data_IF_632924606371
#
_entry.id   IF_632924606371
#
_cell.length_a   1.000
_cell.length_b   1.000
_cell.length_c   1.000
_cell.angle_alpha   90.00
_cell.angle_beta   90.00
_cell.angle_gamma   90.00
#
_symmetry.space_group_name_H-M   'P 1'
#
loop_
_entity.id
_entity.type
_entity.pdbx_description
1 polymer ?
#
# COMPACT_ATOMS: atom_id res chain seq x y z
N UNK A 1 15.48 75.92 8.29
CA UNK A 1 15.51 74.60 8.98
C UNK A 1 14.93 73.06 8.50
N UNK A 2 16.41 72.50 8.21
CA UNK A 2 15.96 71.11 7.59
C UNK A 2 15.97 70.07 8.72
N UNK A 3 14.98 69.52 8.57
CA UNK A 3 14.27 68.15 9.52
C UNK A 3 14.95 66.76 8.53
N UNK A 4 15.75 66.06 9.20
CA UNK A 4 15.35 64.45 8.20
C UNK A 4 14.68 63.82 8.93
N UNK A 5 13.71 63.38 7.78
CA UNK A 5 13.11 62.21 7.67
C UNK A 5 13.58 61.11 8.59
N UNK A 6 13.36 60.43 9.81
CA UNK A 6 13.59 59.33 10.33
C UNK A 6 12.99 57.78 9.73
N UNK A 7 12.76 57.43 9.16
CA UNK A 7 12.29 56.17 7.97
C UNK A 7 13.30 55.40 8.85
N UNK A 8 12.36 54.45 10.16
CA UNK A 8 13.01 53.17 10.75
C UNK A 8 11.87 52.32 10.57
N UNK A 9 11.61 51.87 9.00
CA UNK A 9 10.40 50.68 9.07
C UNK A 9 11.32 49.69 9.21
N UNK A 10 10.82 48.54 10.27
CA UNK A 10 11.36 47.27 10.36
C UNK A 10 11.71 46.36 9.35
N UNK A 11 12.15 45.90 9.26
CA UNK A 11 12.26 44.83 8.05
C UNK A 11 11.56 43.61 8.15
N UNK A 12 10.54 43.66 7.76
CA UNK A 12 9.84 42.46 8.34
C UNK A 12 10.96 41.09 7.19
N UNK A 13 11.82 40.48 8.17
CA UNK A 13 12.49 39.25 8.44
C UNK A 13 11.39 38.20 7.97
N UNK A 14 11.21 37.70 7.08
CA UNK A 14 10.31 37.00 6.60
C UNK A 14 11.96 35.57 6.54
N UNK A 15 11.77 35.47 7.68
CA UNK A 15 13.14 33.83 7.59
C UNK A 15 11.38 32.74 8.04
N UNK A 16 11.84 32.67 6.37
CA UNK A 16 11.14 31.60 5.50
C UNK A 16 11.08 29.74 6.81
N UNK A 17 10.52 29.78 7.42
CA UNK A 17 10.43 28.78 8.68
C UNK A 17 10.07 27.49 7.73
N UNK A 18 11.66 26.16 7.46
CA UNK A 18 11.59 25.73 5.99
C UNK A 18 11.13 24.44 7.55
N UNK A 19 9.84 24.04 7.02
CA UNK A 19 9.11 22.67 7.82
C UNK A 19 10.47 21.61 7.23
N UNK A 20 10.69 20.99 8.67
CA UNK A 20 11.48 19.58 8.42
C UNK A 20 10.56 18.40 8.84
N UNK A 21 9.93 17.90 7.55
CA UNK A 21 9.51 16.90 7.98
C UNK A 21 9.91 15.92 7.12
N UNK A 22 10.15 14.64 7.91
CA UNK A 22 10.71 13.23 6.90
C UNK A 22 10.23 12.55 6.89
N UNK A 23 10.07 11.59 5.76
CA UNK A 23 8.81 10.26 5.42
C UNK A 23 9.84 9.03 5.61
N UNK A 24 9.97 8.55 5.87
CA UNK A 24 11.12 7.01 6.01
C UNK A 24 10.31 5.64 5.84
N UNK A 25 10.64 4.56 5.02
CA UNK A 25 10.28 3.30 5.32
C UNK A 25 12.00 2.74 5.50
N UNK A 26 11.37 1.79 6.38
CA UNK A 26 12.45 0.63 7.23
C UNK A 26 12.03 -0.78 6.97
N UNK A 27 12.55 -1.69 5.81
CA UNK A 27 11.90 -3.04 5.92
C UNK A 27 13.20 -3.90 6.15
N UNK A 28 12.21 -5.03 6.52
CA UNK A 28 13.58 -6.21 7.33
C UNK A 28 13.70 -6.95 5.81
N UNK A 29 15.28 -7.35 6.15
CA UNK A 29 15.67 -7.96 5.27
C UNK A 29 15.31 -8.99 4.48
N UNK A 30 14.56 -9.47 5.16
CA UNK A 30 13.43 -10.61 5.40
C UNK A 30 12.49 -10.53 4.12
N UNK A 31 11.96 -9.36 3.56
CA UNK A 31 10.66 -8.95 3.64
C UNK A 31 10.94 -8.22 2.32
N UNK A 32 9.74 -8.48 1.58
CA UNK A 32 9.91 -7.71 -0.16
C UNK A 32 10.01 -6.30 -0.06
N UNK A 33 10.98 -6.09 -0.46
CA UNK A 33 10.69 -4.29 -0.81
C UNK A 33 9.54 -3.32 -1.02
N UNK A 34 8.92 -2.96 0.22
CA UNK A 34 7.86 -1.75 0.36
C UNK A 34 8.20 -0.93 0.66
N UNK A 35 7.27 -0.01 -0.39
CA UNK A 35 7.35 1.84 -0.26
C UNK A 35 6.31 2.60 -0.14
N UNK A 36 6.18 3.68 -0.14
CA UNK A 36 4.68 4.33 -0.42
C UNK A 36 4.72 5.13 -1.68
N UNK A 37 3.84 5.28 -2.01
CA UNK A 37 3.25 5.71 -3.33
C UNK A 37 2.66 6.93 -3.51
N UNK A 38 1.87 7.53 -2.49
CA UNK A 38 1.24 9.11 -2.39
C UNK A 38 2.46 9.61 -2.38
N UNK A 39 1.88 10.95 -2.33
CA UNK A 39 3.55 11.95 -2.09
C UNK A 39 3.37 12.12 -0.64
N UNK A 40 4.84 13.15 -0.42
CA UNK A 40 4.93 13.28 1.26
C UNK A 40 3.93 14.84 1.39
N UNK A 41 3.74 15.27 0.64
CA UNK A 41 2.90 16.07 0.78
C UNK A 41 1.02 15.01 1.73
N UNK A 42 0.90 14.14 0.52
CA UNK A 42 -0.66 12.95 1.22
C UNK A 42 -0.46 12.67 1.78
N UNK A 43 1.03 12.06 2.23
CA UNK A 43 1.58 11.14 3.32
C UNK A 43 1.29 12.25 4.66
N UNK A 44 1.85 13.20 4.77
CA UNK A 44 1.48 14.13 5.78
C UNK A 44 -0.02 14.71 6.27
N UNK A 45 -0.77 15.01 5.08
CA UNK A 45 -2.00 15.12 5.73
C UNK A 45 -2.96 13.70 5.91
N UNK A 46 -2.37 12.99 5.67
CA UNK A 46 -3.15 11.41 6.10
C UNK A 46 -3.06 11.56 7.55
N UNK A 47 -1.46 11.55 8.45
CA UNK A 47 -0.71 10.93 9.44
C UNK A 47 -1.25 11.96 10.54
N UNK A 48 -0.72 13.67 10.17
CA UNK A 48 -0.80 14.29 10.97
C UNK A 48 -2.64 14.91 11.20
N UNK A 49 -2.31 15.45 12.46
CA UNK A 49 -3.52 16.76 12.91
C UNK A 49 -3.29 17.82 12.54
N UNK A 50 -4.52 18.48 12.33
CA UNK A 50 -4.39 20.06 12.08
C UNK A 50 -3.09 20.61 13.15
N UNK A 51 -3.12 20.02 14.47
CA UNK A 51 -2.22 21.11 15.57
C UNK A 51 -1.11 20.69 15.20
N UNK A 52 -1.00 19.42 14.74
CA UNK A 52 0.41 18.57 14.71
C UNK A 52 1.16 19.26 13.38
N UNK A 53 0.41 19.22 12.49
CA UNK A 53 0.62 20.05 11.10
C UNK A 53 1.00 21.64 11.40
N UNK A 54 0.31 22.16 12.15
CA UNK A 54 1.03 23.74 12.74
C UNK A 54 1.86 23.84 13.57
N UNK A 55 2.39 22.70 13.88
CA UNK A 55 3.85 22.80 15.30
C UNK A 55 4.51 22.39 13.80
N UNK A 56 4.50 21.99 12.45
CA UNK A 56 5.49 21.54 11.97
C UNK A 56 6.00 22.60 10.52
N UNK A 57 4.60 23.88 10.34
CA UNK A 57 4.96 24.74 10.59
C UNK A 57 5.86 26.30 11.17
N UNK A 58 5.23 25.57 12.34
CA UNK A 58 6.41 26.71 13.35
C UNK A 58 7.51 26.15 13.61
N UNK A 59 8.21 25.16 12.80
CA UNK A 59 9.56 24.83 12.65
C UNK A 59 9.57 23.16 13.99
N UNK A 60 9.01 23.04 14.20
CA UNK A 60 8.92 21.48 15.19
C UNK A 60 9.27 20.53 14.16
N UNK A 61 10.33 20.06 14.33
CA UNK A 61 11.28 18.55 13.55
C UNK A 61 9.54 17.33 13.91
N UNK A 62 9.21 16.89 12.52
CA UNK A 62 8.58 15.52 11.85
C UNK A 62 9.12 14.56 11.63
N UNK A 63 9.88 13.70 12.05
CA UNK A 63 10.13 12.64 11.30
C UNK A 63 8.75 11.21 11.30
N UNK A 64 8.20 10.82 10.48
CA UNK A 64 7.06 9.59 9.95
C UNK A 64 8.47 8.65 9.59
N UNK A 65 7.86 7.34 10.24
CA UNK A 65 8.38 5.96 9.85
C UNK A 65 7.23 4.57 9.65
N UNK A 66 7.33 4.57 8.52
CA UNK A 66 6.34 3.29 8.11
C UNK A 66 7.53 2.18 8.68
N UNK A 67 7.37 1.04 9.21
CA UNK A 67 8.27 -0.02 9.25
C UNK A 67 7.41 -1.11 9.18
N UNK A 68 8.23 -2.35 8.57
CA UNK A 68 7.69 -3.36 7.63
C UNK A 68 8.71 -4.13 7.84
N UNK A 69 7.70 -5.55 8.59
CA UNK A 69 8.27 -6.81 9.05
C UNK A 69 8.06 -7.99 8.91
N UNK A 70 8.75 -9.14 8.34
CA UNK A 70 8.00 -11.13 8.25
C UNK A 70 7.40 -11.69 9.41
N UNK A 71 6.12 -11.62 9.64
CA UNK A 71 5.39 -12.10 10.54
C UNK A 71 5.04 -13.24 10.41
N UNK A 72 5.53 -14.13 9.55
CA UNK A 72 5.01 -15.66 9.15
C UNK A 72 5.26 -16.63 10.68
N UNK A 73 6.39 -16.33 11.49
CA UNK A 73 6.64 -16.88 12.39
C UNK A 73 6.09 -16.68 13.41
N UNK A 74 5.57 -15.68 13.51
CA UNK A 74 4.58 -15.08 14.64
C UNK A 74 3.54 -14.50 14.93
N UNK A 75 2.74 -15.62 14.07
CA UNK A 75 1.15 -15.44 13.88
C UNK A 75 0.76 -15.54 15.60
N UNK A 76 -0.60 -15.51 15.79
CA UNK A 76 -1.00 -15.39 16.89
C UNK A 76 -1.75 -16.76 16.76
N UNK A 77 -2.83 -17.43 17.37
CA UNK A 77 -3.68 -18.29 17.08
C UNK A 77 -4.82 -17.62 16.39
N UNK A 78 -5.43 -16.72 17.01
CA UNK A 78 -6.55 -15.83 16.17
C UNK A 78 -6.27 -15.20 15.17
N UNK A 79 -5.26 -15.04 14.84
CA UNK A 79 -4.60 -13.99 13.29
C UNK A 79 -4.63 -15.53 12.69
N UNK A 80 -4.13 -16.31 12.80
CA UNK A 80 -3.90 -17.57 12.05
C UNK A 80 -5.37 -17.97 11.80
N UNK A 81 -6.78 -18.35 12.66
CA UNK A 81 -7.95 -18.66 12.52
C UNK A 81 -8.45 -17.52 11.82
N UNK A 82 -8.50 -16.62 11.64
CA UNK A 82 -8.69 -15.00 10.56
C UNK A 82 -7.88 -15.29 9.39
N UNK A 83 -7.07 -15.99 8.96
CA UNK A 83 -5.91 -15.77 7.51
C UNK A 83 -7.11 -17.17 7.15
N UNK A 84 -7.29 -18.34 7.85
CA UNK A 84 -8.07 -19.23 7.16
C UNK A 84 -9.56 -19.26 7.09
N UNK A 85 -9.87 -18.84 7.48
CA UNK A 85 -11.59 -18.29 7.64
C UNK A 85 -11.49 -17.32 6.30
N UNK A 86 -10.40 -16.49 5.86
CA UNK A 86 -11.01 -15.61 4.65
C UNK A 86 -9.75 -16.06 4.04
N UNK A 87 -9.20 -16.74 3.39
CA UNK A 87 -8.68 -17.95 2.51
C UNK A 87 -9.49 -18.80 2.03
N UNK A 88 -9.92 -18.45 0.68
CA UNK A 88 -10.97 -19.49 -0.04
C UNK A 88 -9.86 -21.10 -0.18
N UNK A 89 -10.91 -21.75 -0.67
CA UNK A 89 -10.15 -23.26 -1.41
C UNK A 89 -9.28 -23.30 -2.61
N UNK A 90 -9.67 -22.21 -3.63
CA UNK A 90 -8.93 -21.62 -4.20
C UNK A 90 -7.75 -20.88 -4.52
N UNK A 91 -7.78 -20.04 -3.40
CA UNK A 91 -6.27 -18.90 -2.83
C UNK A 91 -5.41 -19.81 -1.69
N UNK A 92 -4.12 -19.06 -1.98
CA UNK A 92 -3.67 -19.59 -1.27
C UNK A 92 -2.84 -18.32 -0.89
N UNK A 93 -2.08 -17.84 0.57
CA UNK A 93 -1.41 -16.62 1.28
C UNK A 93 0.06 -17.25 0.78
N UNK A 94 0.28 -15.64 0.48
CA UNK A 94 1.59 -15.61 -0.17
C UNK A 94 2.76 -14.61 1.03
N UNK A 95 3.07 -13.57 1.13
CA UNK A 95 3.69 -12.97 2.05
C UNK A 95 2.95 -12.83 3.74
N UNK A 96 3.32 -12.85 4.59
CA UNK A 96 2.59 -11.60 6.00
C UNK A 96 3.63 -11.07 6.33
N UNK A 97 2.98 -10.02 6.33
CA UNK A 97 3.64 -8.93 6.88
C UNK A 97 2.96 -8.02 8.10
N UNK A 98 4.24 -7.40 9.35
CA UNK A 98 3.55 -6.54 10.18
C UNK A 98 4.24 -5.34 9.65
N UNK A 99 3.35 -4.29 9.26
CA UNK A 99 3.42 -2.97 8.74
C UNK A 99 3.02 -2.06 10.20
N UNK A 100 3.94 -1.18 10.68
CA UNK A 100 3.55 0.04 11.65
C UNK A 100 3.92 0.85 11.23
N UNK A 101 3.40 1.93 11.89
CA UNK A 101 3.59 3.64 11.37
C UNK A 101 3.83 4.09 12.60
N UNK A 102 5.05 5.04 12.99
CA UNK A 102 5.40 5.82 13.95
C UNK A 102 5.57 7.48 13.56
N UNK A 103 5.40 8.33 14.49
CA UNK A 103 5.98 9.42 14.38
C UNK A 103 6.16 9.92 15.59
N UNK A 104 6.94 11.28 15.61
CA UNK A 104 8.19 12.10 16.75
C UNK A 104 7.78 13.33 16.09
N UNK A 105 7.28 13.91 16.95
CA UNK A 105 7.15 15.55 16.53
C UNK A 105 7.78 16.38 17.75
N UNK A 106 8.93 16.93 17.39
CA UNK A 106 9.98 17.04 18.64
C UNK A 106 10.79 16.15 18.92
N UNK A 107 10.25 15.51 20.57
CA UNK A 107 10.60 14.74 21.15
C UNK A 107 10.09 13.62 21.39
N UNK A 108 8.40 13.77 20.82
CA UNK A 108 7.34 12.72 21.49
C UNK A 108 7.25 12.04 20.78
N UNK A 109 7.48 10.80 20.83
CA UNK A 109 7.10 9.67 19.93
C UNK A 109 5.90 8.93 19.46
N UNK A 110 4.71 8.71 19.39
CA UNK A 110 3.66 8.03 19.25
C UNK A 110 3.57 7.13 18.15
N UNK A 111 2.78 5.90 18.55
CA UNK A 111 2.34 4.73 17.15
C UNK A 111 1.08 5.38 16.33
N UNK A 112 1.13 5.28 14.99
CA UNK A 112 -0.20 5.45 14.78
C UNK A 112 -1.23 4.42 14.16
N UNK A 113 -2.50 4.09 14.46
CA UNK A 113 -2.82 2.70 14.19
C UNK A 113 -3.45 3.41 13.34
N UNK A 114 -4.36 3.99 13.30
CA UNK A 114 -5.26 4.75 12.39
C UNK A 114 -4.98 5.84 11.44
N UNK A 115 -5.25 6.04 10.57
CA UNK A 115 -4.79 7.48 9.66
C UNK A 115 -6.65 8.33 9.03
N UNK A 116 -6.24 9.59 9.31
CA UNK A 116 -7.47 10.53 9.02
C UNK A 116 -8.25 10.04 7.18
N UNK A 117 -7.37 9.77 6.41
CA UNK A 117 -7.03 9.18 5.02
C UNK A 117 -6.27 7.77 4.82
N UNK A 118 -7.10 7.53 3.18
CA UNK A 118 -6.14 6.16 3.01
C UNK A 118 -5.28 6.68 2.29
N UNK A 119 -3.45 6.11 2.37
CA UNK A 119 -2.22 5.89 1.85
C UNK A 119 -1.96 4.64 1.12
N UNK A 120 -1.64 4.66 -0.01
CA UNK A 120 -1.19 3.76 -0.89
C UNK A 120 0.36 3.16 -0.55
N UNK A 121 0.20 1.71 -0.32
CA UNK A 121 1.32 0.95 0.20
C UNK A 121 1.55 0.27 -1.38
N UNK A 122 2.85 -0.25 -1.80
CA UNK A 122 3.64 -1.03 -2.79
C UNK A 122 4.40 -1.61 -2.06
N UNK A 123 4.28 -2.98 -2.88
CA UNK A 123 5.17 -4.41 -2.43
C UNK A 123 5.32 -5.00 -3.31
N UNK A 124 6.59 -5.38 -4.01
CA UNK A 124 7.56 -5.78 -5.02
C UNK A 124 7.48 -7.53 -4.77
N UNK A 125 6.41 -7.86 -4.78
CA UNK A 125 6.73 -9.80 -5.28
C UNK A 125 7.84 -10.31 -5.53
N UNK A 126 7.93 -11.38 -4.55
CA UNK A 126 9.35 -12.24 -4.84
C UNK A 126 8.90 -12.85 -5.89
N UNK A 127 9.86 -13.48 -6.73
CA UNK A 127 9.79 -14.17 -8.23
C UNK A 127 8.85 -15.35 -7.84
N UNK A 128 8.61 -16.40 -6.81
CA UNK A 128 8.12 -17.50 -6.30
C UNK A 128 6.35 -16.79 -6.06
N UNK A 129 6.14 -15.77 -6.01
CA UNK A 129 4.52 -15.00 -5.92
C UNK A 129 4.02 -14.51 -7.12
N UNK A 130 4.96 -14.30 -8.38
CA UNK A 130 4.47 -14.04 -9.55
C UNK A 130 4.30 -15.36 -10.41
N UNK A 131 3.28 -15.41 -10.88
CA UNK A 131 2.43 -16.32 -11.64
C UNK A 131 3.43 -16.51 -13.32
N UNK A 132 3.96 -17.61 -13.18
CA UNK A 132 4.73 -18.07 -14.89
C UNK A 132 4.18 -19.28 -16.07
N UNK A 133 2.66 -19.30 -15.37
CA UNK A 133 2.25 -20.24 -16.22
C UNK A 133 1.05 -19.23 -17.09
N UNK A 134 1.42 -19.24 -18.77
CA UNK A 134 0.90 -18.30 -19.34
C UNK A 134 -0.67 -18.84 -20.03
N UNK A 135 -0.76 -19.90 -19.06
CA UNK A 135 -2.30 -20.36 -19.02
C UNK A 135 -3.17 -20.01 -18.32
N UNK A 136 -2.64 -18.95 -16.91
CA UNK A 136 -3.67 -18.74 -16.31
C UNK A 136 -3.04 -17.38 -15.93
N UNK A 137 -3.98 -16.64 -15.38
CA UNK A 137 -3.63 -15.20 -14.92
C UNK A 137 -4.19 -15.20 -13.04
N UNK A 138 -3.09 -14.68 -12.52
CA UNK A 138 -3.04 -14.71 -11.23
C UNK A 138 -3.82 -13.65 -10.80
N UNK A 139 -4.21 -13.35 -9.51
CA UNK A 139 -5.28 -12.13 -9.25
C UNK A 139 -4.72 -12.39 -7.95
N UNK A 140 -4.57 -10.96 -6.92
CA UNK A 140 -3.93 -10.86 -5.69
C UNK A 140 -5.46 -10.33 -5.40
N UNK A 141 -5.23 -10.15 -3.53
CA UNK A 141 -5.97 -9.25 -2.90
C UNK A 141 -4.86 -9.10 -1.41
N UNK A 142 -5.68 -8.45 -0.56
CA UNK A 142 -4.78 -8.33 0.85
C UNK A 142 -5.60 -8.90 1.86
N UNK A 143 -5.56 -9.74 2.51
CA UNK A 143 -5.90 -9.22 4.01
C UNK A 143 -5.52 -8.71 5.02
N UNK A 144 -6.14 -7.81 5.79
CA UNK A 144 -5.69 -6.95 6.59
C UNK A 144 -6.02 -6.85 8.05
N UNK A 145 -5.16 -7.24 8.58
CA UNK A 145 -5.93 -7.67 10.26
C UNK A 145 -5.70 -7.00 11.31
N UNK A 146 -6.68 -6.04 11.92
CA UNK A 146 -6.46 -4.96 12.58
C UNK A 146 -7.20 -5.48 14.13
N UNK A 147 -6.80 -5.23 15.10
CA UNK A 147 -7.83 -5.27 16.46
C UNK A 147 -8.94 -6.38 16.76
N UNK A 148 -8.34 -7.59 15.95
CA UNK A 148 -9.15 -8.79 15.88
C UNK A 148 -10.17 -8.58 14.72
N UNK A 149 -10.23 -8.01 13.57
CA UNK A 149 -11.01 -7.92 12.89
C UNK A 149 -10.33 -7.80 11.63
N UNK A 150 -10.98 -9.03 10.30
CA UNK A 150 -10.21 -8.95 9.58
C UNK A 150 -11.27 -7.57 7.98
N UNK A 151 -10.21 -7.57 7.39
CA UNK A 151 -10.59 -6.82 5.87
C UNK A 151 -10.49 -7.03 4.58
N UNK A 152 -10.82 -7.87 3.64
CA UNK A 152 -10.29 -8.11 2.23
C UNK A 152 -9.97 -6.53 1.75
N UNK A 153 -8.69 -6.21 1.35
CA UNK A 153 -8.35 -5.06 0.36
C UNK A 153 -8.58 -5.43 -0.87
N UNK A 154 -9.17 -4.55 -1.75
CA UNK A 154 -8.14 -4.57 -3.01
C UNK A 154 -6.84 -4.41 -3.51
N UNK A 155 -5.96 -5.30 -4.08
CA UNK A 155 -5.30 -4.64 -4.78
C UNK A 155 -4.72 -4.50 -6.49
N UNK A 156 -3.73 -3.75 -6.57
CA UNK A 156 -3.49 -3.73 -8.17
C UNK A 156 -2.14 -4.29 -8.49
N UNK A 157 -1.49 -5.13 -9.04
CA UNK A 157 -0.34 -5.91 -9.38
C UNK A 157 -0.28 -5.43 -10.44
N UNK A 158 1.19 -4.98 -11.25
CA UNK A 158 1.56 -4.68 -11.95
C UNK A 158 2.81 -5.62 -12.42
N UNK A 159 2.66 -6.42 -13.80
CA UNK A 159 3.15 -7.32 -14.05
C UNK A 159 4.84 -6.42 -14.60
N UNK A 160 4.89 -5.45 -14.99
CA UNK A 160 6.03 -5.13 -15.52
C UNK A 160 7.06 -4.74 -14.71
N UNK A 161 6.86 -4.71 -13.37
CA UNK A 161 7.27 -4.04 -11.99
C UNK A 161 7.99 -4.96 -11.30
N UNK A 162 6.21 -5.96 -11.29
CA UNK A 162 6.66 -6.78 -10.22
C UNK A 162 5.82 -6.28 -8.78
N UNK A 163 5.16 -5.03 -8.72
CA UNK A 163 4.44 -4.37 -7.77
C UNK A 163 3.50 -4.37 -7.44
N UNK A 164 2.74 -4.93 -6.09
CA UNK A 164 1.32 -5.36 -5.92
C UNK A 164 0.73 -3.88 -4.85
N UNK A 165 0.06 -2.75 -5.21
CA UNK A 165 -0.29 -1.89 -4.74
C UNK A 165 -1.56 -2.17 -3.77
N UNK A 166 -2.02 -1.26 -2.81
CA UNK A 166 -3.07 -1.03 -1.91
C UNK A 166 -3.39 0.14 -1.38
N UNK A 167 -4.58 0.15 -0.82
CA UNK A 167 -4.48 1.08 0.22
C UNK A 167 -5.14 1.24 1.24
N UNK A 168 -4.73 1.57 2.22
CA UNK A 168 -4.96 1.39 3.51
C UNK A 168 -4.97 2.41 4.43
N UNK A 169 -5.65 2.45 5.65
CA UNK A 169 -5.78 3.42 6.85
C UNK A 169 -5.56 2.82 7.98
N UNK A 170 -5.09 1.57 8.53
CA UNK A 170 -4.61 1.16 9.54
C UNK A 170 -3.58 0.26 9.12
N UNK A 171 -3.09 -0.11 10.53
CA UNK A 171 -1.62 -0.38 10.26
C UNK A 171 -1.85 -1.88 11.35
N UNK A 172 -1.15 -3.05 10.79
CA UNK A 172 -1.20 -4.42 11.88
C UNK A 172 -0.67 -5.19 10.53
N UNK A 173 -1.31 -6.24 11.09
CA UNK A 173 -0.86 -7.51 10.07
C UNK A 173 -1.60 -7.76 8.69
N UNK A 174 -0.48 -7.60 7.78
CA UNK A 174 -1.28 -7.80 6.39
C UNK A 174 -0.94 -9.01 5.66
N UNK A 175 -1.69 -9.88 5.09
CA UNK A 175 -1.62 -10.78 4.26
C UNK A 175 -1.87 -10.75 2.78
N UNK A 176 -0.75 -11.31 2.49
CA UNK A 176 -0.81 -11.36 0.56
C UNK A 176 -1.55 -12.36 0.06
N UNK A 177 -2.81 -12.27 -0.38
CA UNK A 177 -3.38 -13.52 -1.38
C UNK A 177 -3.05 -13.64 -2.60
N UNK A 178 -3.10 -14.89 -3.12
CA UNK A 178 -3.46 -14.93 -4.52
C UNK A 178 -4.42 -16.34 -4.95
N UNK A 179 -4.68 -15.81 -6.10
CA UNK A 179 -5.69 -17.11 -6.77
C UNK A 179 -5.04 -17.23 -8.21
N UNK A 180 -4.87 -18.42 -8.68
CA UNK A 180 -4.68 -18.51 -10.32
C UNK A 180 -6.06 -18.98 -10.95
N UNK A 181 -6.45 -18.33 -12.22
CA UNK A 181 -7.56 -18.55 -12.77
C UNK A 181 -7.04 -18.82 -14.02
N UNK A 182 -7.90 -20.04 -14.74
CA UNK A 182 -7.39 -20.66 -16.25
C UNK A 182 -8.10 -19.36 -16.98
N UNK A 183 -7.23 -18.73 -17.96
CA UNK A 183 -7.63 -18.28 -19.06
C UNK A 183 -8.24 -18.99 -19.85
N UNK A 184 -9.86 -18.38 -19.81
CA UNK A 184 -10.58 -18.92 -20.99
C UNK A 184 -10.58 -18.59 -22.30
N UNK A 185 -9.75 -19.61 -23.02
CA UNK A 185 -9.29 -19.64 -24.99
C UNK A 185 -10.52 -19.94 -24.85
N UNK A 186 -11.71 -18.66 -25.37
CA UNK A 186 -12.46 -18.56 -25.82
C UNK A 186 -12.75 -19.28 -27.81
N UNK A 187 -11.72 -20.07 -28.20
CA UNK A 187 -11.99 -20.59 -29.20
C UNK A 187 -12.65 -21.43 -29.79
N UNK A 188 -13.49 -21.60 -29.56
CA UNK A 188 -15.17 -22.53 -29.90
C UNK A 188 -15.20 -22.20 -31.36
N UNK A 189 -14.14 -22.71 -31.93
CA UNK A 189 -14.58 -23.29 -33.54
C UNK A 189 -15.56 -24.41 -34.26
N UNK A 190 -16.72 -24.39 -33.61
CA UNK A 190 -17.92 -25.05 -34.05
C UNK A 190 -17.45 -25.07 -35.32
N UNK A 191 -16.67 -26.66 -35.88
CA UNK A 191 -16.75 -26.87 -37.51
C UNK A 191 -18.31 -27.52 -37.72
N UNK A 192 -18.65 -26.37 -38.45
CA UNK A 192 -19.20 -26.62 -39.51
C UNK A 192 -19.22 -27.63 -40.53
N UNK A 193 -19.12 -28.94 -40.78
CA UNK A 193 -19.19 -29.64 -41.38
C UNK A 193 -20.14 -29.49 -42.23
N UNK A 194 -20.19 -28.63 -43.69
CA UNK A 194 -21.66 -28.73 -44.55
C UNK A 194 -21.28 -30.27 -45.26
N UNK A 195 -21.81 -30.99 -45.47
CA UNK A 195 -22.40 -32.02 -46.25
C UNK A 195 -22.80 -31.93 -46.87
N UNK A 196 -22.73 -31.06 -47.92
CA UNK A 196 -23.36 -31.00 -48.94
C UNK A 196 -23.62 -32.20 -50.17
N UNK A 197 -24.96 -32.87 -49.99
CA UNK A 197 -25.25 -33.67 -50.90
C UNK A 197 -26.12 -32.96 -52.03
N UNK A 198 -25.04 -34.20 -53.05
CA UNK A 198 -25.64 -33.66 -54.25
C UNK A 198 -26.73 -34.78 -54.84
N UNK A 199 -27.81 -34.14 -55.02
CA UNK A 199 -28.73 -35.52 -55.67
C UNK A 199 -28.84 -35.35 -56.80
N UNK A 200 -28.59 -36.10 -57.55
CA UNK A 200 -28.78 -36.09 -59.04
C UNK A 200 -30.11 -36.44 -59.64
N UNK A 201 -30.36 -36.19 -60.94
CA UNK A 201 -31.83 -36.22 -61.04
C UNK A 201 -31.35 -37.06 -62.81
N UNK A 202 -32.70 -37.70 -62.58
CA UNK A 202 -33.06 -38.53 -63.72
C UNK A 202 -34.63 -37.81 -64.63
#
# INVERSE_FOLDING_TARGET
>A
DNKPGDNNKPGSDNSDVKTDIKVSVLVDERVPETGLVDSTEDIIKAILTEDEAKQAEDGVKVDIALTVKDKSSNLTEEEKKLINSNIKDNQAAGCILDIQLQKIIGLQKSDVYELNSAINIKVKLNSDLINKDSSKTRKYSVIRIHNGVSDILSATFDEATGELTFATDRFSTYIVVYEDVANSNTEDKSNVSGNGSAADNN
#
